data_IF_722660424187
#
_entry.id   IF_722660424187
#
_cell.length_a   1.000
_cell.length_b   1.000
_cell.length_c   1.000
_cell.angle_alpha   90.00
_cell.angle_beta   90.00
_cell.angle_gamma   90.00
#
_symmetry.space_group_name_H-M   'P 1'
#
loop_
_entity.id
_entity.type
_entity.pdbx_description
1 polymer ?
#
# COMPACT_ATOMS: atom_id res chain seq x y z
N UNK A 1 -11.02 29.41 -1.91
CA UNK A 1 -12.08 28.47 -1.07
C UNK A 1 -11.48 27.04 -1.10
N UNK A 2 -10.07 26.75 -0.57
CA UNK A 2 -9.75 25.19 -0.86
C UNK A 2 -10.65 23.87 -0.59
N UNK A 3 -11.36 23.72 -1.83
CA UNK A 3 -11.99 22.85 -1.73
C UNK A 3 -11.36 20.98 -1.09
N UNK A 4 -11.74 20.52 -0.25
CA UNK A 4 -10.92 19.12 -0.04
C UNK A 4 -11.67 17.93 -1.51
N UNK A 5 -10.22 17.50 -1.61
CA UNK A 5 -11.11 16.43 -2.04
C UNK A 5 -12.06 15.64 -1.28
N UNK A 6 -11.66 15.39 -0.24
CA UNK A 6 -12.66 14.45 0.91
C UNK A 6 -12.65 15.47 2.12
N UNK A 7 -13.91 15.69 2.52
CA UNK A 7 -14.35 16.73 3.24
C UNK A 7 -14.66 15.95 4.76
N UNK A 8 -14.40 16.65 6.03
CA UNK A 8 -14.87 15.78 7.00
C UNK A 8 -16.73 15.61 6.93
N UNK A 9 -17.28 14.92 7.47
CA UNK A 9 -18.48 14.69 8.12
C UNK A 9 -19.23 15.64 8.34
N UNK A 10 -18.49 16.14 9.51
CA UNK A 10 -19.33 17.01 10.83
C UNK A 10 -18.55 18.51 9.76
N UNK A 11 -17.57 18.80 9.35
CA UNK A 11 -17.53 20.67 8.96
C UNK A 11 -16.65 20.40 7.45
N UNK A 12 -17.52 20.43 7.02
CA UNK A 12 -17.06 20.52 5.32
C UNK A 12 -15.97 21.42 5.36
N UNK A 13 -15.31 22.51 6.17
CA UNK A 13 -14.68 23.56 5.99
C UNK A 13 -13.10 23.01 5.95
N UNK A 14 -12.94 21.28 6.62
CA UNK A 14 -11.92 20.42 7.18
C UNK A 14 -11.63 18.77 6.35
N UNK A 15 -10.97 18.57 6.28
CA UNK A 15 -10.31 17.30 5.96
C UNK A 15 -11.00 16.35 6.56
N UNK A 16 -11.08 14.92 6.16
CA UNK A 16 -11.25 14.07 6.40
C UNK A 16 -10.27 13.58 7.66
N UNK A 17 -10.87 12.79 8.31
CA UNK A 17 -9.42 12.90 9.77
C UNK A 17 -9.31 11.28 9.33
N UNK A 18 -8.17 10.96 9.68
CA UNK A 18 -7.28 9.75 9.49
C UNK A 18 -8.05 8.56 9.96
N UNK A 19 -8.86 8.97 11.37
CA UNK A 19 -10.18 8.18 12.04
C UNK A 19 -11.00 7.79 11.60
N UNK A 20 -11.64 8.70 10.40
CA UNK A 20 -12.98 8.53 9.83
C UNK A 20 -12.79 7.69 8.48
N UNK A 21 -11.54 7.22 7.71
CA UNK A 21 -10.70 6.96 7.09
C UNK A 21 -10.64 5.27 7.09
N UNK A 22 -9.74 5.21 8.62
CA UNK A 22 -9.96 3.84 9.29
C UNK A 22 -10.82 3.05 9.52
N UNK A 23 -12.13 4.04 9.75
CA UNK A 23 -13.27 3.43 10.07
C UNK A 23 -14.31 3.13 8.98
N UNK A 24 -14.34 3.59 7.83
CA UNK A 24 -14.50 3.70 6.51
C UNK A 24 -13.77 2.29 5.17
N UNK A 25 -12.38 1.78 6.48
CA UNK A 25 -11.81 0.69 6.11
C UNK A 25 -12.37 -0.34 6.56
N UNK A 26 -12.26 -0.22 7.87
CA UNK A 26 -13.14 -1.42 8.73
C UNK A 26 -14.14 -2.09 8.10
N UNK A 27 -15.10 -0.98 7.93
CA UNK A 27 -16.62 -1.12 7.16
C UNK A 27 -16.50 -1.56 5.87
N UNK A 28 -15.54 -1.64 5.31
CA UNK A 28 -15.34 -1.94 3.93
C UNK A 28 -14.52 -3.66 4.10
N UNK A 29 -13.53 -3.55 4.71
CA UNK A 29 -12.70 -5.20 5.18
C UNK A 29 -14.17 -5.97 5.89
N UNK A 30 -14.61 -5.60 7.06
CA UNK A 30 -15.67 -6.36 7.63
C UNK A 30 -17.30 -6.93 6.53
N UNK A 31 -17.21 -5.78 5.25
CA UNK A 31 -18.53 -5.99 4.55
C UNK A 31 -18.19 -7.22 3.73
N UNK A 32 -17.07 -7.63 3.60
CA UNK A 32 -16.38 -8.72 2.61
C UNK A 32 -15.57 -9.88 3.06
N UNK A 33 -15.72 -9.69 4.65
CA UNK A 33 -15.89 -11.12 5.13
C UNK A 33 -14.52 -11.49 6.04
N UNK A 34 -13.57 -10.31 5.88
CA UNK A 34 -12.22 -10.39 6.21
C UNK A 34 -12.45 -9.53 7.89
N UNK A 35 -11.26 -10.42 8.59
CA UNK A 35 -11.06 -9.95 9.82
C UNK A 35 -10.24 -8.30 9.94
N UNK A 36 -11.04 -7.33 10.27
CA UNK A 36 -10.65 -5.92 10.55
C UNK A 36 -9.05 -5.59 11.54
N UNK A 37 -8.98 -7.11 12.04
CA UNK A 37 -7.93 -6.45 12.45
C UNK A 37 -6.61 -7.18 12.17
N UNK A 38 -6.58 -7.06 11.52
CA UNK A 38 -5.46 -7.72 10.02
C UNK A 38 -5.53 -6.73 8.68
N UNK A 39 -5.62 -6.08 8.71
CA UNK A 39 -6.28 -5.16 7.85
C UNK A 39 -6.48 -3.51 8.42
N UNK A 40 -5.41 -2.58 7.86
CA UNK A 40 -5.10 -1.24 8.07
C UNK A 40 -4.96 -0.54 6.33
N UNK A 41 -5.06 0.94 6.58
CA UNK A 41 -4.33 2.00 5.42
C UNK A 41 -3.10 1.17 5.11
N UNK A 42 -2.21 0.99 6.48
CA UNK A 42 -1.08 0.39 5.70
C UNK A 42 -0.73 -0.72 5.00
N UNK A 43 -1.70 -1.47 5.55
CA UNK A 43 -1.85 -3.30 5.02
C UNK A 43 -2.15 -2.85 3.25
N UNK A 44 -3.12 -2.25 3.07
CA UNK A 44 -3.81 -1.53 2.02
C UNK A 44 -2.25 -0.53 1.21
N UNK A 45 -1.88 0.06 1.46
CA UNK A 45 -0.47 0.10 0.88
C UNK A 45 0.41 -0.60 0.64
N UNK A 46 0.84 -1.45 1.41
CA UNK A 46 2.04 -2.68 1.52
C UNK A 46 1.38 -3.67 -0.07
N UNK A 47 0.11 -3.61 -0.10
CA UNK A 47 -0.25 -4.80 -0.70
C UNK A 47 -0.33 -4.35 -2.19
N UNK A 48 -0.77 -3.42 -2.44
CA UNK A 48 -0.38 -2.40 -3.92
C UNK A 48 1.06 -2.82 -4.33
N UNK A 49 1.95 -2.37 -3.83
CA UNK A 49 2.84 -2.56 -3.52
C UNK A 49 3.92 -3.96 -4.27
N UNK A 50 3.20 -4.40 -3.12
CA UNK A 50 3.83 -5.63 -3.58
C UNK A 50 3.12 -6.58 -4.64
N UNK A 51 1.57 -6.58 -5.17
CA UNK A 51 1.30 -6.85 -6.31
C UNK A 51 2.19 -6.31 -7.81
N UNK A 52 2.48 -4.76 -7.17
CA UNK A 52 3.31 -4.30 -9.04
C UNK A 52 4.77 -4.93 -8.72
N UNK A 53 5.30 -5.50 -7.13
CA UNK A 53 6.75 -5.94 -7.50
C UNK A 53 6.75 -7.71 -8.07
N UNK A 54 5.55 -8.41 -7.35
CA UNK A 54 5.03 -9.24 -8.31
C UNK A 54 4.95 -9.59 -9.53
N UNK A 55 4.74 -8.40 -10.23
CA UNK A 55 4.29 -8.44 -12.05
C UNK A 55 5.56 -7.51 -12.53
N UNK A 56 6.75 -7.22 -11.60
CA UNK A 56 7.50 -6.71 -12.87
C UNK A 56 8.85 -6.55 -12.09
N UNK A 57 9.34 -7.38 -10.97
CA UNK A 57 10.79 -6.94 -10.44
C UNK A 57 10.89 -5.66 -10.35
N UNK A 58 10.51 -4.56 -10.21
CA UNK A 58 11.11 -3.68 -10.35
C UNK A 58 10.79 -2.53 -8.97
N UNK A 59 12.22 -2.86 -8.09
CA UNK A 59 12.04 -2.66 -6.84
C UNK A 59 12.46 -1.22 -6.88
N UNK A 60 13.04 -0.08 -8.10
CA UNK A 60 13.18 1.13 -8.16
C UNK A 60 12.04 2.12 -8.22
N UNK A 61 11.00 1.30 -9.06
CA UNK A 61 9.51 1.66 -9.54
C UNK A 61 8.88 2.16 -8.36
N UNK A 62 8.87 0.71 -7.48
CA UNK A 62 8.14 0.72 -6.16
C UNK A 62 8.72 1.90 -5.72
N UNK A 63 10.08 1.82 -5.01
CA UNK A 63 10.53 3.01 -3.97
C UNK A 63 9.82 4.48 -4.73
N UNK A 64 9.61 4.38 -5.36
CA UNK A 64 9.09 5.61 -6.31
C UNK A 64 7.85 5.99 -5.61
N UNK A 65 7.44 5.06 -6.28
CA UNK A 65 5.72 5.02 -5.87
C UNK A 65 5.85 4.71 -3.90
N UNK A 66 6.32 4.30 -3.74
CA UNK A 66 6.55 4.56 -1.85
C UNK A 66 6.49 5.98 -1.45
N UNK A 67 7.42 6.22 -2.08
CA UNK A 67 8.13 7.59 -1.73
C UNK A 67 9.08 7.51 -0.53
N UNK A 68 10.17 6.18 -0.43
CA UNK A 68 10.82 6.16 0.29
C UNK A 68 12.14 6.67 -0.21
N UNK A 69 12.86 7.47 0.66
CA UNK A 69 14.25 7.69 0.60
C UNK A 69 15.60 6.86 0.18
N UNK A 70 15.13 5.85 0.96
CA UNK A 70 16.13 5.09 1.11
C UNK A 70 15.28 3.53 -0.25
N UNK A 71 16.21 2.68 -0.74
CA UNK A 71 16.41 1.17 -1.25
C UNK A 71 15.79 0.36 -0.54
N UNK A 72 16.74 0.32 0.57
CA UNK A 72 16.78 -0.83 1.87
C UNK A 72 15.15 -0.55 2.25
N UNK A 73 14.86 0.31 2.92
CA UNK A 73 12.98 0.28 3.44
C UNK A 73 12.06 -0.31 2.53
N UNK A 74 12.31 -0.15 0.96
CA UNK A 74 11.61 -0.64 0.32
C UNK A 74 11.83 -2.25 0.57
N UNK A 75 13.14 -2.85 0.12
CA UNK A 75 13.35 -3.86 0.02
C UNK A 75 12.67 -4.77 1.41
N UNK A 76 13.00 -3.86 2.54
CA UNK A 76 12.26 -4.47 4.33
C UNK A 76 10.75 -4.36 3.79
N UNK A 77 10.52 -3.76 3.64
CA UNK A 77 8.59 -3.23 3.24
C UNK A 77 7.98 -4.49 2.36
N UNK A 78 8.76 -4.57 1.75
CA UNK A 78 8.19 -5.57 0.92
C UNK A 78 8.46 -7.25 1.09
N UNK A 79 9.66 -7.29 2.10
CA UNK A 79 9.75 -8.58 2.34
C UNK A 79 10.44 -9.14 1.03
N UNK A 80 11.50 -8.70 0.50
CA UNK A 80 12.05 -9.10 -0.98
C UNK A 80 13.22 -9.73 -0.12
N UNK A 81 12.71 -11.50 -1.08
CA UNK A 81 14.37 -12.08 -0.12
C UNK A 81 15.14 -12.59 -1.52
N UNK A 82 15.76 -13.56 -1.17
CA UNK A 82 16.84 -14.38 -2.54
C UNK A 82 16.18 -15.63 -3.03
N UNK A 83 15.18 -16.15 -2.35
CA UNK A 83 13.89 -16.85 -3.45
C UNK A 83 13.52 -15.76 -4.72
N UNK A 84 13.26 -14.80 -4.15
CA UNK A 84 12.57 -13.37 -4.92
C UNK A 84 13.96 -13.73 -6.11
N UNK A 85 14.58 -13.17 -5.95
CA UNK A 85 15.96 -13.01 -6.92
C UNK A 85 16.13 -14.44 -7.86
N UNK A 86 16.26 -15.08 -7.64
CA UNK A 86 16.37 -16.77 -8.04
C UNK A 86 15.15 -16.99 -9.19
N UNK A 87 13.68 -16.51 -8.35
CA UNK A 87 12.80 -16.76 -9.44
C UNK A 87 12.24 -15.88 -10.89
N UNK A 88 13.20 -14.52 -10.25
CA UNK A 88 13.23 -13.55 -10.88
C UNK A 88 14.55 -13.98 -12.49
N UNK A 89 15.58 -14.47 -12.13
CA UNK A 89 16.53 -15.32 -12.98
C UNK A 89 15.75 -15.96 -13.63
N UNK A 90 15.06 -17.32 -12.99
CA UNK A 90 14.66 -18.56 -13.68
C UNK A 90 13.35 -17.79 -14.75
N UNK A 91 12.94 -17.02 -14.48
CA UNK A 91 12.11 -16.04 -15.59
C UNK A 91 12.50 -15.90 -16.20
N UNK A 92 14.08 -15.20 -16.72
CA UNK A 92 14.41 -14.53 -17.39
C UNK A 92 15.24 -15.26 -18.14
N UNK A 93 15.09 -16.58 -18.64
CA UNK A 93 16.00 -17.31 -19.93
C UNK A 93 16.08 -16.75 -20.94
N UNK A 94 17.35 -16.22 -21.16
CA UNK A 94 17.54 -15.63 -22.56
C UNK A 94 18.21 -16.89 -23.78
#
# INVERSE_FOLDING_TARGET
>A
MTDYIFPSRVDHAKPMSTRQYARLLDEWVTAIGLRKAEYGTHSLRRTKAAMIYRATGNIRAIQILLGHSKIENTVRYLGVDVEDALLLAERTEI
#
